data_IF_197638952776
#
_entry.id   IF_197638952776
#
_cell.length_a   1.000
_cell.length_b   1.000
_cell.length_c   1.000
_cell.angle_alpha   90.00
_cell.angle_beta   90.00
_cell.angle_gamma   90.00
#
_symmetry.space_group_name_H-M   'P 1'
#
loop_
_entity.id
_entity.type
_entity.pdbx_description
1 polymer ?
#
# COMPACT_ATOMS: atom_id res chain seq x y z
N UNK A 1 62.12 5.25 3.25
CA UNK A 1 61.69 4.59 1.60
C UNK A 1 60.28 5.02 1.69
N UNK A 2 59.84 5.61 0.35
CA UNK A 2 58.40 6.06 0.15
C UNK A 2 57.65 4.61 -0.26
N UNK A 3 56.66 5.09 -0.37
CA UNK A 3 55.75 4.07 -0.97
C UNK A 3 54.66 3.05 0.15
N UNK A 4 53.05 3.56 0.16
CA UNK A 4 52.42 3.89 -0.81
C UNK A 4 50.99 3.74 -0.22
N UNK A 5 50.03 4.47 -0.47
CA UNK A 5 49.09 5.26 -0.71
C UNK A 5 48.10 3.35 -0.67
N UNK A 6 46.87 3.45 0.54
CA UNK A 6 45.82 2.75 0.16
C UNK A 6 44.83 3.67 0.54
N UNK A 7 44.30 4.09 -0.20
CA UNK A 7 42.93 4.62 -0.41
C UNK A 7 41.61 3.40 -0.57
N UNK A 8 41.45 2.76 1.26
CA UNK A 8 40.45 2.27 1.67
C UNK A 8 39.16 3.24 1.30
N UNK A 9 38.53 3.35 0.36
CA UNK A 9 36.97 3.98 0.33
C UNK A 9 36.34 2.68 0.67
N UNK A 10 35.56 2.36 1.87
CA UNK A 10 34.39 1.95 1.96
C UNK A 10 33.00 2.00 1.60
N UNK A 11 33.29 1.35 0.47
CA UNK A 11 31.74 1.43 -0.08
C UNK A 11 31.20 0.84 0.74
N UNK A 12 29.72 1.73 1.60
CA UNK A 12 29.49 1.69 2.02
C UNK A 12 27.75 0.95 0.80
N UNK A 13 28.01 -0.32 0.57
CA UNK A 13 26.69 -1.07 0.52
C UNK A 13 25.24 -0.45 1.18
N UNK A 14 24.67 0.28 0.95
CA UNK A 14 23.66 0.56 1.07
C UNK A 14 22.40 -0.44 0.32
N UNK A 15 22.64 -1.50 0.24
CA UNK A 15 21.40 -2.65 -0.09
C UNK A 15 20.08 -2.31 0.60
N UNK A 16 19.52 -1.01 -0.34
CA UNK A 16 18.34 -1.29 0.43
C UNK A 16 17.54 -2.56 -0.60
N UNK A 17 16.96 -3.17 0.83
CA UNK A 17 16.44 -4.55 0.24
C UNK A 17 15.62 -4.34 -0.41
N UNK A 18 14.71 -3.52 -1.93
CA UNK A 18 13.77 -3.44 -2.46
C UNK A 18 12.68 -4.36 -1.56
N UNK A 19 11.62 -3.87 -0.89
CA UNK A 19 10.51 -4.78 -0.34
C UNK A 19 9.94 -5.38 -1.64
N UNK A 20 9.21 -6.37 -1.91
CA UNK A 20 8.35 -6.60 -2.74
C UNK A 20 7.58 -5.99 -2.18
N UNK A 21 6.35 -5.33 -3.32
CA UNK A 21 4.85 -4.83 -2.83
C UNK A 21 3.87 -5.75 -2.09
N UNK A 22 3.70 -5.85 -1.07
CA UNK A 22 2.94 -6.82 -0.11
C UNK A 22 1.26 -7.04 -1.15
N UNK A 23 0.97 -8.17 -1.00
CA UNK A 23 -0.30 -8.21 -1.49
C UNK A 23 -1.62 -7.56 -0.65
N UNK A 24 -2.26 -6.81 -0.77
CA UNK A 24 -3.33 -6.68 -0.53
C UNK A 24 -4.38 -7.18 -0.58
N UNK A 25 -4.91 -7.66 0.04
CA UNK A 25 -6.60 -8.14 -0.20
C UNK A 25 -7.82 -7.13 -0.03
N UNK A 26 -8.45 -6.77 -1.02
CA UNK A 26 -9.87 -6.06 -0.73
C UNK A 26 -10.72 -6.47 -0.80
N UNK A 27 -11.67 -6.32 0.28
CA UNK A 27 -13.14 -7.06 0.41
C UNK A 27 -13.97 -5.92 0.49
N UNK A 28 -15.24 -5.59 -0.33
CA UNK A 28 -16.31 -5.59 0.17
C UNK A 28 -17.62 -5.98 0.00
N UNK A 29 -18.33 -5.70 1.18
CA UNK A 29 -19.79 -5.81 1.58
C UNK A 29 -20.36 -5.05 2.06
N UNK A 30 -21.34 -4.84 1.90
CA UNK A 30 -23.01 -4.38 2.22
C UNK A 30 -23.69 -4.83 3.31
N UNK A 31 -24.02 -4.14 4.43
CA UNK A 31 -24.41 -4.53 5.52
C UNK A 31 -25.99 -3.43 5.58
N UNK A 32 -26.48 -4.00 7.04
CA UNK A 32 -27.87 -3.69 6.95
C UNK A 32 -27.90 -1.78 7.35
N UNK A 33 -27.00 -1.65 7.94
CA UNK A 33 -26.50 -0.11 8.56
C UNK A 33 -25.01 0.52 7.94
N UNK A 34 -24.12 -0.27 7.13
CA UNK A 34 -23.50 0.54 6.45
C UNK A 34 -22.80 -0.64 5.35
N UNK A 35 -22.49 -0.11 4.37
CA UNK A 35 -20.92 -0.49 3.94
C UNK A 35 -20.17 -0.51 4.50
N UNK A 36 -19.52 -1.43 3.87
CA UNK A 36 -17.67 -2.10 4.52
C UNK A 36 -17.19 -2.40 3.33
N UNK A 37 -15.75 -1.39 2.93
CA UNK A 37 -14.31 -2.07 2.22
C UNK A 37 -13.32 -2.37 3.27
N UNK A 38 -12.81 -3.26 3.18
CA UNK A 38 -11.79 -4.02 4.20
C UNK A 38 -10.27 -4.37 3.34
N UNK A 39 -8.99 -3.30 3.46
CA UNK A 39 -7.69 -3.58 3.30
C UNK A 39 -6.79 -4.65 4.38
N UNK A 40 -7.13 -5.75 4.07
CA UNK A 40 -6.04 -6.95 4.53
C UNK A 40 -4.95 -6.96 4.48
N UNK A 41 -4.07 -6.68 6.06
CA UNK A 41 -2.59 -6.79 5.78
C UNK A 41 -1.91 -8.10 6.50
N UNK A 42 -0.78 -8.84 6.55
CA UNK A 42 -0.39 -10.07 7.16
C UNK A 42 -0.38 -9.00 8.55
N UNK A 43 0.27 -8.17 9.03
CA UNK A 43 0.44 -7.76 10.11
C UNK A 43 -0.10 -6.13 9.98
N UNK A 44 -0.17 -5.41 11.85
CA UNK A 44 -0.92 -4.39 11.55
C UNK A 44 0.06 -3.13 11.15
N UNK A 45 -0.89 -2.38 10.08
CA UNK A 45 -0.53 -1.05 9.23
C UNK A 45 -0.90 -0.07 9.86
N UNK A 46 -0.34 1.33 10.17
CA UNK A 46 -0.78 2.69 10.10
C UNK A 46 -1.48 3.10 9.04
N UNK A 47 -2.67 3.66 8.67
CA UNK A 47 -3.38 4.81 7.82
C UNK A 47 -3.82 5.64 8.01
N UNK A 48 -3.81 7.00 7.57
CA UNK A 48 -4.81 8.01 7.39
C UNK A 48 -5.92 7.93 6.39
N UNK A 49 -6.93 8.63 6.76
CA UNK A 49 -8.66 9.17 6.50
C UNK A 49 -8.65 10.35 5.55
N UNK A 50 -8.74 10.90 5.09
CA UNK A 50 -8.88 12.03 4.43
C UNK A 50 -10.23 12.09 3.94
N UNK A 51 -11.15 12.79 4.32
CA UNK A 51 -12.39 12.94 2.96
C UNK A 51 -12.50 14.44 2.63
N UNK A 52 -12.67 14.48 1.30
CA UNK A 52 -12.70 15.23 0.63
C UNK A 52 -14.16 15.60 -0.47
N UNK A 53 -15.03 16.10 0.33
CA UNK A 53 -16.17 16.43 -0.20
C UNK A 53 -16.77 15.10 -0.57
N UNK A 54 -17.54 14.22 -1.84
CA UNK A 54 -17.34 12.96 -1.94
C UNK A 54 -16.72 11.90 -1.97
N UNK A 55 -15.26 11.98 -2.09
CA UNK A 55 -13.94 11.20 -1.93
C UNK A 55 -13.69 10.85 -0.47
N UNK A 56 -12.87 9.59 -0.51
CA UNK A 56 -12.24 9.38 0.61
C UNK A 56 -10.93 8.67 -0.15
N UNK A 57 -9.78 9.56 0.55
CA UNK A 57 -8.23 9.19 0.43
C UNK A 57 -7.78 8.03 1.62
N UNK A 58 -7.76 7.00 1.31
CA UNK A 58 -6.65 6.18 1.99
C UNK A 58 -5.52 6.14 1.88
N UNK A 59 -4.60 6.70 2.94
CA UNK A 59 -3.23 6.22 2.55
C UNK A 59 -2.57 5.28 3.98
N UNK A 60 -1.83 4.21 3.59
CA UNK A 60 -1.54 3.24 4.17
C UNK A 60 0.35 3.99 4.85
N UNK A 61 0.80 3.56 5.52
CA UNK A 61 1.94 3.35 5.83
C UNK A 61 2.69 2.74 5.06
N UNK A 62 2.45 1.46 4.98
CA UNK A 62 3.30 0.50 3.72
C UNK A 62 2.67 0.59 2.56
N UNK A 63 3.59 0.42 1.56
CA UNK A 63 3.23 -0.06 0.17
C UNK A 63 2.49 -1.61 0.14
N UNK A 64 1.59 -1.55 -0.87
CA UNK A 64 1.02 -3.26 -1.19
C UNK A 64 0.40 -2.33 -2.44
N UNK A 65 0.28 -3.87 -3.14
CA UNK A 65 -0.48 -4.22 -4.31
C UNK A 65 -1.95 -4.91 -3.88
N UNK A 66 -3.07 -3.60 -4.23
CA UNK A 66 -4.22 -3.88 -4.08
C UNK A 66 -4.96 -5.03 -4.82
N UNK A 67 -5.66 -6.05 -4.64
CA UNK A 67 -5.88 -7.13 -4.95
C UNK A 67 -7.47 -6.66 -5.94
N UNK A 68 -8.20 -5.64 -6.49
CA UNK A 68 -9.47 -4.88 -6.49
C UNK A 68 -10.14 -5.88 -7.54
N UNK A 69 -9.42 -6.73 -8.46
CA UNK A 69 -9.77 -7.93 -9.26
C UNK A 69 -11.32 -8.33 -9.02
N UNK A 70 -13.00 -7.62 -9.11
CA UNK A 70 -14.06 -8.46 -8.96
C UNK A 70 -14.78 -7.82 -7.72
N UNK A 71 -13.92 -6.86 -6.61
CA UNK A 71 -13.95 -6.19 -5.73
C UNK A 71 -15.60 -5.05 -6.35
N UNK A 72 -15.07 -4.26 -7.31
CA UNK A 72 -16.20 -2.86 -7.69
C UNK A 72 -17.47 -3.56 -7.78
N UNK A 73 -17.84 -4.81 -8.06
CA UNK A 73 -19.36 -5.53 -7.96
C UNK A 73 -20.04 -5.84 -6.55
N UNK A 74 -19.18 -5.85 -5.70
CA UNK A 74 -19.61 -5.94 -4.32
C UNK A 74 -19.15 -4.54 -3.23
N UNK A 75 -18.97 -3.65 -4.18
CA UNK A 75 -18.92 -2.21 -3.61
C UNK A 75 -20.16 -2.17 -2.65
N UNK A 76 -20.50 -1.37 -1.69
CA UNK A 76 -21.63 -1.07 -1.28
C UNK A 76 -22.25 0.19 -1.71
N UNK A 77 -23.76 0.44 -2.02
CA UNK A 77 -24.10 1.18 -2.91
C UNK A 77 -23.94 2.45 -2.60
N UNK A 78 -22.91 3.23 -1.67
CA UNK A 78 -22.48 4.70 -1.40
C UNK A 78 -20.93 4.54 -2.30
N UNK A 79 -20.56 3.50 -2.59
CA UNK A 79 -19.28 3.34 -2.74
C UNK A 79 -19.43 3.25 -4.27
N UNK A 80 -19.36 4.37 -5.36
CA UNK A 80 -19.77 4.16 -6.87
C UNK A 80 -18.10 3.98 -7.46
N UNK A 81 -17.12 4.38 -7.11
CA UNK A 81 -16.02 3.66 -7.17
C UNK A 81 -14.88 3.61 -6.82
N UNK A 82 -13.72 2.31 -6.87
CA UNK A 82 -12.48 2.30 -5.79
C UNK A 82 -11.38 2.18 -6.80
N UNK A 83 -10.68 3.46 -6.78
CA UNK A 83 -9.21 3.34 -7.37
C UNK A 83 -8.16 3.02 -6.15
N UNK A 84 -7.15 2.68 -6.35
CA UNK A 84 -5.88 2.12 -5.71
C UNK A 84 -4.43 2.65 -6.48
N UNK A 85 -3.98 3.80 -6.29
CA UNK A 85 -2.90 4.05 -6.37
C UNK A 85 -1.77 3.85 -5.62
N UNK A 86 -0.75 2.32 -6.26
CA UNK A 86 0.53 1.62 -5.81
C UNK A 86 0.12 0.51 -6.59
N UNK A 87 1.23 0.25 -6.96
CA UNK A 87 1.59 -0.95 -8.29
C UNK A 87 0.04 -1.99 -8.26
N UNK A 88 -0.80 -1.66 -9.36
CA UNK A 88 -1.67 -2.74 -9.61
C UNK A 88 -1.29 -3.78 -10.38
N UNK A 89 -1.30 -4.84 -9.66
CA UNK A 89 -1.40 -6.54 -10.74
C UNK A 89 -2.36 -6.23 -11.33
#
# INVERSE_FOLDING_TARGET
>A
MRLGLLLAVSIFLITGAARADEQVEVRAGNHRAFGRVVFEWPSRVGYDVLQEGDRVLLTFERPGRFATEGVERRLPPQVTALAANGSAA
#
